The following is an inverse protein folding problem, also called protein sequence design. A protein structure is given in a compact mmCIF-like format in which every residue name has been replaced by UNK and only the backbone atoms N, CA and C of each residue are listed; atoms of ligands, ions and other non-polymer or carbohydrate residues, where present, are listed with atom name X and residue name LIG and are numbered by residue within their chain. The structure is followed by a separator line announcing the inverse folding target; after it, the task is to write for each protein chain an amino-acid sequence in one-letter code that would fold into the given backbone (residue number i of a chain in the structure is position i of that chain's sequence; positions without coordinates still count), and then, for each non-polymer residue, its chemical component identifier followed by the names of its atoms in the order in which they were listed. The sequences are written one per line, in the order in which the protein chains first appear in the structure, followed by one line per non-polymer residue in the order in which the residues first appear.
data_IF_101137894990
#
_entry.id   IF_101137894990
#
_cell.length_a   1.000
_cell.length_b   1.000
_cell.length_c   1.000
_cell.angle_alpha   90.00
_cell.angle_beta   90.00
_cell.angle_gamma   90.00
#
_symmetry.space_group_name_H-M   'P 1'
#
loop_
_entity.id
_entity.type
_entity.pdbx_description
1 polymer ?
#
# COMPACT_ATOMS: atom_id res chain seq x y z
N UNK A 1 -0.74 18.03 7.60
CA UNK A 1 -0.96 17.62 6.13
C UNK A 1 -1.63 18.58 5.56
N UNK A 2 -1.55 19.47 3.95
CA UNK A 2 -2.32 20.49 4.15
C UNK A 2 -3.61 20.50 3.05
N UNK A 3 -4.24 21.12 2.60
CA UNK A 3 -5.79 20.79 1.99
C UNK A 3 -5.53 20.25 0.86
N UNK A 4 -4.51 20.83 0.46
CA UNK A 4 -3.87 20.43 -1.12
C UNK A 4 -3.91 19.00 -1.58
N UNK A 5 -2.52 18.65 -0.43
CA UNK A 5 -2.16 17.63 0.00
C UNK A 5 -3.51 16.07 0.32
N UNK A 6 -3.58 16.58 1.01
CA UNK A 6 -5.45 15.67 1.04
C UNK A 6 -6.05 15.28 0.12
N UNK A 7 -6.30 16.31 -1.04
CA UNK A 7 -6.72 16.18 -2.22
C UNK A 7 -6.05 15.26 -2.84
N UNK A 8 -4.80 15.57 -2.64
CA UNK A 8 -3.66 14.84 -3.56
C UNK A 8 -3.81 13.62 -3.32
N UNK A 9 -3.93 13.00 -2.18
CA UNK A 9 -3.75 11.57 -1.36
C UNK A 9 -4.86 11.05 -1.92
N UNK A 10 -6.29 11.88 -1.64
CA UNK A 10 -7.66 11.27 -1.77
C UNK A 10 -8.04 10.63 -3.47
N UNK A 11 -7.39 11.29 -4.03
CA UNK A 11 -7.29 10.97 -5.36
C UNK A 11 -6.10 9.91 -6.19
N UNK A 12 -5.19 9.57 -5.42
CA UNK A 12 -4.37 8.20 -5.13
C UNK A 12 -5.06 6.94 -5.45
N UNK A 13 -5.58 7.17 -3.78
CA UNK A 13 -6.48 6.16 -3.23
C UNK A 13 -7.45 5.42 -4.31
N UNK A 14 -8.29 6.97 -5.03
CA UNK A 14 -9.23 6.21 -5.80
C UNK A 14 -8.90 5.64 -6.96
N UNK A 15 -7.06 6.36 -7.63
CA UNK A 15 -7.05 5.43 -7.95
C UNK A 15 -6.42 4.39 -8.54
N UNK A 16 -6.15 3.57 -7.23
CA UNK A 16 -5.55 2.54 -6.94
C UNK A 16 -6.72 1.44 -7.39
N UNK A 17 -6.44 0.70 -7.81
CA UNK A 17 -7.16 -0.31 -8.49
C UNK A 17 -7.04 -1.82 -7.34
N UNK A 18 -8.23 -2.02 -7.39
CA UNK A 18 -8.07 -3.71 -6.55
C UNK A 18 -6.93 -5.00 -6.93
N UNK A 19 -6.01 -4.96 -6.34
CA UNK A 19 -4.80 -5.92 -6.65
C UNK A 19 -5.60 -7.41 -7.27
N UNK A 20 -5.48 -7.98 -8.47
CA UNK A 20 -5.14 -9.21 -8.73
C UNK A 20 -4.63 -9.94 -9.66
N UNK A 21 -4.50 -11.51 -10.02
CA UNK A 21 -3.73 -12.31 -10.39
C UNK A 21 -2.92 -11.29 -11.55
N UNK A 22 -3.79 -10.18 -12.17
CA UNK A 22 -3.38 -9.76 -14.07
C UNK A 22 -2.61 -8.42 -14.02
N UNK A 23 -2.86 -8.09 -12.60
CA UNK A 23 -2.78 -6.14 -12.83
C UNK A 23 -1.70 -6.07 -11.81
N UNK A 24 -0.62 -6.41 -11.40
CA UNK A 24 -0.20 -6.21 -10.26
C UNK A 24 0.95 -5.23 -10.90
N UNK A 25 1.37 -5.04 -12.32
CA UNK A 25 2.32 -3.65 -12.40
C UNK A 25 1.67 -2.32 -12.19
N UNK A 26 0.43 -2.42 -13.11
CA UNK A 26 -0.76 -0.88 -12.47
C UNK A 26 -1.01 -1.12 -10.71
N UNK A 27 -0.89 -2.05 -10.23
CA UNK A 27 -1.83 -1.57 -9.11
C UNK A 27 -0.60 -1.04 -8.19
N UNK A 28 1.13 -1.86 -8.52
CA UNK A 28 2.16 -1.71 -7.67
C UNK A 28 2.45 -0.06 -7.71
N UNK A 29 2.60 0.10 -9.41
CA UNK A 29 2.37 1.69 -9.38
C UNK A 29 1.61 3.35 -8.69
N UNK A 30 0.41 2.24 -8.58
CA UNK A 30 -0.51 3.39 -8.21
C UNK A 30 0.06 3.85 -6.71
N UNK A 31 -0.02 2.09 -6.08
CA UNK A 31 0.57 2.08 -4.64
C UNK A 31 1.43 2.79 -4.28
N UNK A 32 2.47 3.08 -5.32
CA UNK A 32 4.09 3.60 -4.60
C UNK A 32 4.04 4.88 -4.37
N UNK A 33 2.90 5.50 -5.60
CA UNK A 33 2.27 7.31 -5.87
C UNK A 33 1.92 7.33 -4.71
N UNK A 34 0.81 6.61 -3.74
CA UNK A 34 0.59 6.64 -2.61
C UNK A 34 1.21 6.86 -1.65
N UNK A 35 2.32 5.69 -1.46
CA UNK A 35 3.29 5.78 -0.48
C UNK A 35 4.43 7.09 -0.30
N UNK A 36 4.46 7.94 -1.91
CA UNK A 36 5.58 8.71 -2.32
C UNK A 36 4.97 10.37 -1.77
N UNK A 37 3.15 10.23 -1.81
CA UNK A 37 2.26 11.36 -1.69
C UNK A 37 2.90 11.14 0.04
N UNK A 38 2.63 10.67 0.87
CA UNK A 38 2.99 10.58 2.29
C UNK A 38 4.36 9.80 2.56
N UNK A 39 5.16 10.33 1.54
CA UNK A 39 6.64 10.44 1.80
C UNK A 39 7.41 9.46 3.05
N UNK A 40 6.60 8.17 2.63
CA UNK A 40 6.72 6.75 3.36
C UNK A 40 7.91 5.64 2.01
N UNK A 41 7.41 6.35 1.28
CA UNK A 41 8.22 5.23 -0.32
C UNK A 41 9.57 4.71 0.12
N UNK A 42 10.70 5.16 0.49
CA UNK A 42 11.72 4.50 1.34
C UNK A 42 11.66 3.31 2.50
N UNK A 43 10.72 3.74 3.02
CA UNK A 43 10.36 2.95 4.43
C UNK A 43 10.15 1.37 4.09
N UNK A 44 8.97 1.38 2.79
CA UNK A 44 8.71 0.42 2.19
C UNK A 44 9.77 -0.39 0.95
N UNK A 45 10.69 0.12 0.21
CA UNK A 45 10.99 -0.48 -0.74
C UNK A 45 12.99 -0.49 -0.05
N UNK A 46 13.27 0.03 0.57
CA UNK A 46 14.46 0.24 1.33
C UNK A 46 14.88 -0.40 2.53
N UNK A 47 13.60 -0.54 3.42
CA UNK A 47 13.78 -0.68 4.74
C UNK A 47 14.49 0.31 5.58
N UNK A 48 14.69 1.65 5.29
CA UNK A 48 15.31 2.34 5.77
C UNK A 48 14.12 3.59 6.63
N UNK A 49 14.46 4.10 7.92
CA UNK A 49 13.62 5.45 8.34
C UNK A 49 12.19 4.48 9.31
N UNK A 50 11.31 5.36 9.41
CA UNK A 50 10.90 5.23 10.32
C UNK A 50 9.40 5.07 9.66
N UNK A 51 7.96 4.46 10.52
CA UNK A 51 6.79 4.95 9.65
C UNK A 51 6.08 5.49 11.13
N UNK A 52 5.18 6.46 10.86
CA UNK A 52 4.16 6.85 11.99
C UNK A 52 3.32 6.00 12.42
N UNK A 53 2.48 5.90 13.67
CA UNK A 53 1.03 5.22 13.86
C UNK A 53 0.26 5.26 12.95
N UNK A 54 0.17 6.72 12.38
CA UNK A 54 -0.86 7.28 11.51
C UNK A 54 -0.66 6.59 10.16
N UNK A 55 0.73 7.01 9.49
CA UNK A 55 1.08 6.44 8.71
C UNK A 55 0.53 4.89 8.57
N UNK A 56 1.18 3.71 9.31
CA UNK A 56 1.09 2.45 9.55
C UNK A 56 -0.30 2.45 9.70
N UNK A 57 -1.29 2.80 10.23
CA UNK A 57 -2.72 2.67 10.17
C UNK A 57 -2.81 2.99 8.27
N UNK A 58 -3.23 4.40 7.96
CA UNK A 58 -3.28 4.49 6.51
C UNK A 58 -3.24 3.35 5.03
N UNK A 59 -1.65 2.77 5.35
CA UNK A 59 -1.36 2.10 4.57
C UNK A 59 -2.48 0.00 5.13
N UNK A 60 -2.17 0.19 6.44
CA UNK A 60 -3.42 -0.98 6.50
C UNK A 60 -4.15 -0.84 6.04
N UNK A 61 -4.81 0.24 6.02
CA UNK A 61 -6.02 0.46 5.51
C UNK A 61 -6.80 0.10 4.35
N UNK A 62 -5.41 0.48 3.47
CA UNK A 62 -5.40 0.92 1.73
C UNK A 62 -5.04 -0.73 1.40
N UNK A 63 -4.25 -1.25 1.92
CA UNK A 63 -4.25 -2.46 1.37
C UNK A 63 -5.07 -3.67 1.96
N UNK A 64 -5.62 -3.29 2.92
CA UNK A 64 -6.89 -4.04 3.09
C UNK A 64 -7.64 -4.24 2.14
N UNK A 65 -8.08 -2.51 1.29
CA UNK A 65 -9.32 -2.43 0.49
C UNK A 65 -9.11 -2.35 -0.68
N UNK A 66 -7.74 -2.57 -1.01
CA UNK A 66 -6.85 -2.60 -2.42
C UNK A 66 -6.25 -4.15 -3.06
N UNK A 67 -6.22 -5.01 -2.26
CA UNK A 67 -6.00 -6.45 -2.29
C UNK A 67 -7.30 -7.55 -2.24
N UNK A 68 -7.17 -8.05 -3.67
CA UNK A 68 -8.05 -9.29 -3.71
C UNK A 68 -8.07 -10.40 -2.46
N UNK A 69 -9.20 -10.97 -2.19
CA UNK A 69 -9.13 -11.89 -0.84
C UNK A 69 -7.93 -13.24 -1.32
N UNK A 70 -8.45 -13.38 -2.54
CA UNK A 70 -7.61 -14.64 -3.12
C UNK A 70 -6.47 -14.61 -3.12
N UNK A 71 -5.68 -12.88 -3.79
CA UNK A 71 -4.76 -12.59 -3.80
C UNK A 71 -3.94 -12.69 -2.02
N UNK A 72 -4.76 -11.61 -1.53
CA UNK A 72 -4.44 -11.79 0.37
C UNK A 72 -3.88 -13.28 0.39
N UNK A 73 -5.01 -14.23 0.05
CA UNK A 73 -4.60 -15.53 0.60
C UNK A 73 -3.71 -16.25 0.65
N UNK A 74 -2.78 -15.86 -0.96
CA UNK A 74 -1.88 -16.42 -1.64
C UNK A 74 -0.40 -15.36 -0.89
N UNK A 75 -0.59 -14.32 -0.57
CA UNK A 75 0.69 -13.21 -0.05
C UNK A 75 0.60 -14.16 1.48
N UNK A 76 -0.23 -14.60 2.25
CA UNK A 76 -0.33 -14.83 3.60
C UNK A 76 0.65 -16.43 3.67
N UNK A 77 0.81 -16.95 2.58
CA UNK A 77 1.19 -18.71 2.94
C UNK A 77 2.72 -18.35 2.81
N UNK A 78 3.64 -17.38 3.07
CA UNK A 78 5.29 -17.81 3.31
C UNK A 78 6.00 -17.83 4.57
N UNK A 79 4.84 -17.56 5.58
CA UNK A 79 5.35 -18.17 6.88
C UNK A 79 4.32 -18.46 7.88
N UNK A 80 4.51 -19.44 8.17
CA UNK A 80 4.48 -20.53 9.56
C UNK A 80 4.08 -21.55 9.16
N UNK A 81 5.55 -22.74 8.84
CA UNK A 81 5.43 -23.38 9.84
C UNK A 81 7.59 -23.38 9.47
N UNK A 82 8.02 -23.08 10.30
CA UNK A 82 9.51 -23.87 11.10
C UNK A 82 9.02 -24.97 11.64
N UNK A 83 8.54 -26.41 11.40
CA UNK A 83 9.01 -27.75 12.04
C UNK A 83 10.38 -28.62 11.56
#
# INVERSE_FOLDING_TARGET
MEKLDLIYLKLAIDSVPVLTQDNFSIWHTRILNYFNILKIKDYFLEGKGTISEDNARNVRAILTAKINAAVHANVITHVVELL
#
